data_IF_528374129796
#
_entry.id   IF_528374129796
#
_cell.length_a   1.000
_cell.length_b   1.000
_cell.length_c   1.000
_cell.angle_alpha   90.00
_cell.angle_beta   90.00
_cell.angle_gamma   90.00
#
_symmetry.space_group_name_H-M   'P 1'
#
loop_
_entity.id
_entity.type
_entity.pdbx_description
1 polymer ?
#
# COMPACT_ATOMS: atom_id res chain seq x y z
N UNK A 1 -15.23 -4.54 43.33
CA UNK A 1 -15.24 -4.95 42.15
C UNK A 1 -16.30 -4.81 41.07
N UNK A 2 -16.33 -4.03 40.08
CA UNK A 2 -17.03 -3.80 39.63
C UNK A 2 -17.34 -5.11 38.33
N UNK A 3 -18.44 -5.75 37.86
CA UNK A 3 -18.26 -6.88 37.26
C UNK A 3 -18.68 -6.37 35.91
N UNK A 4 -17.91 -6.35 34.89
CA UNK A 4 -18.01 -6.28 33.72
C UNK A 4 -18.66 -7.41 32.96
N UNK A 5 -20.51 -6.75 32.75
CA UNK A 5 -21.00 -7.96 32.41
C UNK A 5 -20.94 -8.05 30.60
N UNK A 6 -19.94 -8.79 30.69
CA UNK A 6 -19.38 -9.69 29.20
C UNK A 6 -20.46 -10.41 28.77
N UNK A 7 -21.93 -9.88 28.07
CA UNK A 7 -23.23 -11.03 27.75
C UNK A 7 -22.41 -10.90 26.24
N UNK A 8 -21.56 -12.53 25.57
CA UNK A 8 -21.50 -12.31 24.31
C UNK A 8 -22.26 -12.13 22.91
N UNK A 9 -23.59 -11.99 23.31
CA UNK A 9 -24.53 -11.85 22.98
C UNK A 9 -24.95 -10.71 22.35
N UNK A 10 -24.88 -9.91 23.28
CA UNK A 10 -24.85 -8.34 23.19
C UNK A 10 -23.46 -7.85 22.16
N UNK A 11 -22.51 -8.40 22.59
CA UNK A 11 -20.98 -8.17 22.07
C UNK A 11 -21.30 -8.40 20.42
N UNK A 12 -21.70 -9.61 20.16
CA UNK A 12 -22.04 -10.09 18.61
C UNK A 12 -22.86 -8.75 17.72
N UNK A 13 -23.49 -8.97 18.84
CA UNK A 13 -25.17 -8.15 17.89
C UNK A 13 -24.18 -6.76 17.49
N UNK A 14 -23.36 -5.63 18.58
CA UNK A 14 -22.86 -4.81 18.21
C UNK A 14 -21.72 -4.77 17.48
N UNK A 15 -21.01 -6.11 17.39
CA UNK A 15 -20.04 -5.87 15.93
C UNK A 15 -20.61 -6.32 14.88
N UNK A 16 -21.91 -7.13 14.55
CA UNK A 16 -22.88 -6.71 13.45
C UNK A 16 -23.14 -5.87 12.90
N UNK A 17 -23.67 -4.49 14.04
CA UNK A 17 -24.38 -3.28 13.60
C UNK A 17 -23.05 -2.72 13.06
N UNK A 18 -21.82 -2.71 13.95
CA UNK A 18 -20.60 -2.19 12.77
C UNK A 18 -20.15 -2.29 11.93
N UNK A 19 -20.07 -3.90 11.24
CA UNK A 19 -19.78 -4.55 10.49
C UNK A 19 -20.65 -4.03 9.39
N UNK A 20 -21.84 -3.76 9.65
CA UNK A 20 -22.89 -3.48 8.32
C UNK A 20 -22.45 -1.75 8.31
N UNK A 21 -22.51 -0.87 9.74
CA UNK A 21 -22.30 0.44 8.83
C UNK A 21 -20.93 0.43 8.18
N UNK A 22 -19.81 -0.22 8.79
CA UNK A 22 -18.98 0.26 7.93
C UNK A 22 -19.01 -0.31 6.21
N UNK A 23 -19.92 -1.40 6.07
CA UNK A 23 -20.03 -1.70 4.71
C UNK A 23 -20.88 -0.88 3.99
N UNK A 24 -21.82 -0.08 4.89
CA UNK A 24 -22.54 1.14 3.95
C UNK A 24 -21.75 2.05 3.92
N UNK A 25 -21.26 2.55 4.93
CA UNK A 25 -20.24 3.82 4.32
C UNK A 25 -19.20 3.87 4.05
N UNK A 26 -18.44 2.79 4.31
CA UNK A 26 -16.70 2.52 3.64
C UNK A 26 -17.06 2.13 2.84
N UNK A 27 -15.14 1.80 2.20
CA UNK A 27 -14.66 1.85 0.67
C UNK A 27 -14.31 0.69 0.74
N UNK A 28 -14.87 -0.18 -0.12
CA UNK A 28 -13.56 -1.08 -0.62
C UNK A 28 -12.04 -1.13 -1.02
N UNK A 29 -10.98 -1.77 0.12
CA UNK A 29 -10.06 -1.00 -0.37
C UNK A 29 -9.36 -2.86 -0.49
N UNK A 30 -7.97 -3.09 -1.03
CA UNK A 30 -7.24 -3.67 -1.00
C UNK A 30 -5.84 -4.20 0.30
N UNK A 31 -6.70 -4.42 1.09
CA UNK A 31 -5.08 -5.04 2.50
C UNK A 31 -4.44 -5.87 1.32
N UNK A 32 -2.87 -5.24 1.78
CA UNK A 32 -1.88 -6.23 1.23
C UNK A 32 -0.53 -6.10 2.57
N UNK A 33 -1.03 -7.97 3.31
CA UNK A 33 -0.13 -7.91 4.25
C UNK A 33 1.86 -8.01 3.90
N UNK A 34 2.36 -7.26 4.69
CA UNK A 34 4.33 -7.36 4.21
C UNK A 34 4.35 -8.46 3.86
N UNK A 35 4.89 -9.50 3.75
CA UNK A 35 5.86 -10.67 4.30
C UNK A 35 7.49 -10.56 4.52
N UNK A 36 8.11 -10.93 5.72
CA UNK A 36 9.12 -9.98 5.98
C UNK A 36 9.74 -11.86 4.90
N UNK A 37 10.95 -11.57 4.69
CA UNK A 37 12.06 -12.48 3.84
C UNK A 37 13.21 -12.47 4.42
N UNK A 38 13.90 -11.59 5.15
CA UNK A 38 15.14 -12.12 5.26
C UNK A 38 15.10 -10.98 6.40
N UNK A 39 14.31 -11.11 7.70
CA UNK A 39 14.34 -10.11 9.27
C UNK A 39 15.59 -10.00 9.93
N UNK A 40 16.35 -9.12 9.92
CA UNK A 40 17.23 -8.73 10.54
C UNK A 40 17.14 -9.24 11.82
N UNK A 41 17.24 -9.90 12.79
CA UNK A 41 16.68 -10.00 14.58
C UNK A 41 17.62 -8.65 15.20
N UNK A 42 17.99 -7.82 14.70
CA UNK A 42 19.21 -7.45 15.71
C UNK A 42 18.30 -5.77 15.49
N UNK A 43 17.43 -5.62 14.28
CA UNK A 43 17.74 -3.76 14.06
C UNK A 43 15.73 -4.95 13.28
N UNK A 44 15.44 -5.49 13.50
CA UNK A 44 13.96 -6.09 13.05
C UNK A 44 13.27 -5.46 11.10
N UNK A 45 14.51 -4.83 10.86
CA UNK A 45 14.06 -4.59 9.29
C UNK A 45 14.37 -5.80 8.61
N UNK A 46 13.71 -5.38 7.39
CA UNK A 46 13.84 -6.45 5.73
C UNK A 46 14.06 -5.21 5.02
N UNK A 47 14.86 -5.59 4.06
CA UNK A 47 15.61 -4.35 3.64
C UNK A 47 14.99 -5.15 1.90
N UNK A 48 14.41 -6.10 2.13
CA UNK A 48 13.49 -7.11 0.95
C UNK A 48 12.12 -7.49 1.42
N UNK A 49 10.91 -6.20 2.21
CA UNK A 49 9.68 -6.56 2.13
C UNK A 49 9.21 -7.25 0.73
N UNK A 50 8.02 -8.56 0.76
CA UNK A 50 7.39 -9.16 -0.29
C UNK A 50 5.86 -8.61 -0.17
N UNK A 51 4.72 -8.20 -0.79
CA UNK A 51 3.53 -8.87 -0.77
C UNK A 51 3.01 -9.20 -1.90
N UNK A 52 2.72 -10.43 -1.17
CA UNK A 52 2.53 -11.72 -1.98
C UNK A 52 0.83 -11.90 -2.22
N UNK A 53 0.26 -11.59 -0.74
CA UNK A 53 -1.29 -11.86 -0.87
C UNK A 53 -2.35 -9.85 -1.08
N UNK A 54 -3.32 -10.46 -1.31
CA UNK A 54 -4.27 -8.96 -1.60
C UNK A 54 -5.60 -9.26 -1.05
N UNK A 55 -6.50 -8.85 -0.19
CA UNK A 55 -7.45 -9.55 -0.02
C UNK A 55 -8.48 -7.70 0.20
N UNK A 56 -9.61 -7.61 -0.40
CA UNK A 56 -10.69 -6.98 -0.31
C UNK A 56 -11.17 -6.68 0.89
N UNK A 57 -11.48 -5.70 1.17
CA UNK A 57 -12.10 -5.17 2.74
C UNK A 57 -12.80 -3.85 3.19
N UNK A 58 -13.60 -3.63 3.55
CA UNK A 58 -14.46 -2.54 3.50
C UNK A 58 -14.14 -2.15 4.76
N UNK A 59 -13.51 -0.86 4.37
CA UNK A 59 -12.81 0.49 5.60
C UNK A 59 -13.65 1.73 5.68
N UNK A 60 -13.52 2.72 7.15
CA UNK A 60 -13.82 3.36 6.78
C UNK A 60 -13.00 4.83 6.75
N UNK A 61 -13.50 5.72 6.13
CA UNK A 61 -12.17 6.91 6.25
C UNK A 61 -12.87 7.78 7.34
N UNK A 62 -12.17 7.90 8.61
CA UNK A 62 -12.16 8.48 9.58
C UNK A 62 -11.50 9.90 9.47
N UNK A 63 -10.67 10.13 8.92
CA UNK A 63 -9.64 11.51 8.79
C UNK A 63 -9.12 11.57 7.57
N UNK A 64 -8.47 12.38 6.85
CA UNK A 64 -7.62 13.11 6.11
C UNK A 64 -6.98 14.06 6.12
N UNK A 65 -5.84 13.80 6.72
CA UNK A 65 -5.00 14.67 7.42
C UNK A 65 -4.09 15.35 5.79
N UNK A 66 -4.04 16.35 5.64
CA UNK A 66 -3.16 16.60 4.30
C UNK A 66 -4.28 16.72 3.00
N UNK A 67 -5.46 16.23 2.72
CA UNK A 67 -5.80 16.60 1.92
C UNK A 67 -6.42 17.90 1.30
N UNK A 68 -7.06 18.67 2.18
CA UNK A 68 -6.94 20.13 2.44
C UNK A 68 -5.82 21.26 2.31
N UNK A 69 -4.44 20.58 1.75
CA UNK A 69 -3.71 21.56 1.70
C UNK A 69 -3.04 21.95 3.21
N UNK A 70 -3.32 21.71 4.70
CA UNK A 70 -2.63 21.91 5.93
C UNK A 70 -1.80 20.96 6.37
N UNK A 71 -1.46 19.79 5.56
CA UNK A 71 -0.16 19.09 6.27
C UNK A 71 1.58 18.79 6.19
N UNK A 72 1.51 20.33 6.31
CA UNK A 72 3.42 21.08 6.63
C UNK A 72 3.71 20.98 7.36
N UNK A 73 4.40 19.43 7.77
CA UNK A 73 5.46 19.23 8.49
C UNK A 73 7.19 19.99 7.87
N UNK A 74 7.32 21.19 8.68
CA UNK A 74 8.76 21.69 8.53
C UNK A 74 9.75 20.95 9.75
N UNK A 75 10.47 19.83 8.60
CA UNK A 75 11.35 19.04 9.09
C UNK A 75 12.60 19.93 9.38
N UNK A 76 13.68 19.70 10.35
CA UNK A 76 15.31 20.25 10.42
C UNK A 76 15.75 19.97 9.02
N UNK A 77 15.17 19.43 7.85
CA UNK A 77 15.86 18.87 7.07
C UNK A 77 14.99 19.33 5.25
N UNK A 78 14.04 20.23 6.07
CA UNK A 78 12.99 20.56 4.71
C UNK A 78 11.84 20.47 4.59
N UNK A 79 10.63 20.75 3.50
CA UNK A 79 9.34 20.93 4.16
C UNK A 79 8.71 19.22 3.31
N UNK A 80 8.49 18.91 4.30
CA UNK A 80 7.82 17.44 3.60
C UNK A 80 6.21 17.13 3.81
N UNK A 81 5.54 16.70 2.51
CA UNK A 81 4.84 17.26 2.53
C UNK A 81 3.77 15.22 2.74
N UNK A 82 3.39 15.06 3.65
CA UNK A 82 2.85 13.80 4.28
C UNK A 82 1.71 13.65 3.86
N UNK A 83 0.63 12.84 3.07
CA UNK A 83 -0.63 12.98 3.20
C UNK A 83 -1.19 11.50 3.76
N UNK A 84 -1.38 12.09 5.21
CA UNK A 84 -1.62 11.10 6.02
C UNK A 84 -3.81 11.00 6.09
N UNK A 85 -3.95 9.38 6.55
CA UNK A 85 -5.30 9.20 6.21
C UNK A 85 -5.25 7.94 7.42
N UNK A 86 -6.58 8.12 8.24
CA UNK A 86 -6.77 7.65 9.10
C UNK A 86 -8.27 6.12 8.76
N UNK A 87 -7.94 5.06 8.33
CA UNK A 87 -8.72 4.12 8.29
C UNK A 87 -9.38 3.54 9.39
N UNK A 88 -10.55 3.19 9.67
CA UNK A 88 -10.80 2.13 10.59
C UNK A 88 -12.04 1.17 9.95
N UNK A 89 -11.69 -0.20 10.34
CA UNK A 89 -11.63 -1.17 9.67
C UNK A 89 -12.07 -1.94 11.05
N UNK A 90 -13.27 -3.03 10.48
CA UNK A 90 -13.67 -4.01 11.93
C UNK A 90 -12.89 -5.50 12.30
N UNK A 91 -12.78 -5.19 13.62
CA UNK A 91 -11.73 -6.59 14.10
C UNK A 91 -12.47 -7.84 13.87
N UNK A 92 -13.53 -8.16 13.75
CA UNK A 92 -14.04 -9.78 13.50
C UNK A 92 -13.72 -9.25 11.71
N UNK A 93 -14.47 -8.66 11.12
CA UNK A 93 -14.43 -8.89 9.48
C UNK A 93 -12.90 -8.72 9.48
N UNK A 94 -11.83 -8.25 9.78
CA UNK A 94 -10.32 -8.59 9.46
C UNK A 94 -9.78 -9.91 9.48
N UNK A 95 -10.34 -10.67 10.41
CA UNK A 95 -10.15 -12.07 11.27
C UNK A 95 -10.93 -13.04 10.12
N UNK A 96 -11.47 -12.58 9.76
CA UNK A 96 -11.83 -13.36 8.52
C UNK A 96 -11.74 -13.85 7.53
N UNK A 97 -10.56 -12.79 7.27
CA UNK A 97 -9.82 -12.71 5.69
C UNK A 97 -9.02 -13.49 5.49
N UNK A 98 -8.73 -14.09 6.76
CA UNK A 98 -7.70 -15.18 7.40
C UNK A 98 -6.56 -15.54 5.89
N UNK A 99 -5.39 -14.99 6.62
CA UNK A 99 -3.93 -14.46 6.29
C UNK A 99 -2.92 -15.47 6.52
N UNK A 100 -3.27 -16.52 5.82
CA UNK A 100 -2.08 -17.83 6.00
C UNK A 100 -0.81 -17.09 6.87
N UNK A 101 -0.37 -17.94 7.84
CA UNK A 101 0.82 -18.02 7.71
C UNK A 101 2.00 -17.80 8.43
N UNK A 102 1.82 -16.23 9.02
CA UNK A 102 2.56 -15.06 9.97
C UNK A 102 1.88 -14.76 11.21
N UNK A 103 0.38 -15.64 11.83
CA UNK A 103 -0.22 -15.02 13.08
C UNK A 103 -0.29 -13.87 13.03
N UNK A 104 -0.89 -13.29 11.84
CA UNK A 104 -1.33 -11.96 11.33
C UNK A 104 -3.30 -11.86 11.07
N UNK A 105 -3.48 -13.11 11.04
CA UNK A 105 -4.38 -13.69 11.14
C UNK A 105 -5.67 -13.02 11.90
N UNK A 106 -5.24 -12.04 12.81
CA UNK A 106 -5.63 -11.47 13.62
C UNK A 106 -5.80 -9.80 13.81
N UNK A 107 -4.89 -9.53 13.44
CA UNK A 107 -4.88 -7.91 13.94
C UNK A 107 -3.74 -7.37 12.48
N UNK A 108 -4.02 -6.13 11.52
CA UNK A 108 -3.60 -5.61 10.84
C UNK A 108 -1.70 -4.80 11.33
N UNK A 109 -0.63 -4.95 11.25
CA UNK A 109 0.26 -4.39 11.45
C UNK A 109 1.06 -3.42 10.84
N UNK A 110 1.89 -2.37 11.19
CA UNK A 110 2.71 -1.40 10.87
C UNK A 110 3.59 -2.19 9.62
N UNK A 111 3.58 -1.09 8.46
CA UNK A 111 4.19 -1.80 7.67
C UNK A 111 3.36 -2.58 6.57
N UNK A 112 2.49 -2.80 7.04
CA UNK A 112 1.17 -3.69 5.86
C UNK A 112 0.52 -2.56 4.78
N UNK A 113 0.19 -2.54 3.26
CA UNK A 113 -0.09 -1.64 2.45
C UNK A 113 -1.36 -1.97 1.99
N UNK A 114 -2.26 -0.57 1.93
CA UNK A 114 -3.49 -0.45 1.17
C UNK A 114 -3.46 0.45 0.37
N UNK A 115 -4.31 -0.68 -0.69
CA UNK A 115 -4.10 -0.14 -2.27
C UNK A 115 -6.04 0.41 -1.84
N UNK A 116 -6.00 1.69 -2.70
CA UNK A 116 -6.97 2.91 -3.15
C UNK A 116 -7.50 2.32 -4.90
N UNK A 117 -8.69 1.84 -5.24
CA UNK A 117 -8.75 1.66 -6.47
C UNK A 117 -9.48 3.01 -7.43
N UNK A 118 -9.74 3.77 -6.75
CA UNK A 118 -10.31 4.82 -6.68
C UNK A 118 -9.26 5.88 -7.30
N UNK A 119 -8.74 6.11 -6.23
CA UNK A 119 -7.12 7.03 -6.96
C UNK A 119 -5.82 5.84 -7.36
N UNK A 120 -6.09 5.19 -7.35
CA UNK A 120 -4.90 4.16 -7.64
C UNK A 120 -3.60 4.34 -6.78
N UNK A 121 -4.19 4.85 -5.67
CA UNK A 121 -2.97 4.97 -4.37
C UNK A 121 -3.17 4.03 -3.64
N UNK A 122 -1.62 3.84 -3.10
CA UNK A 122 -0.77 3.04 -2.20
C UNK A 122 -0.60 3.84 -0.97
N UNK A 123 -1.02 3.28 0.32
CA UNK A 123 -0.52 3.96 1.25
C UNK A 123 -0.29 2.70 2.41
N UNK A 124 0.74 2.99 2.92
CA UNK A 124 1.58 2.51 4.37
C UNK A 124 1.13 2.85 5.40
N UNK A 125 0.93 1.29 6.02
CA UNK A 125 0.33 1.27 7.64
C UNK A 125 1.26 2.15 8.43
N UNK A 126 1.30 3.41 9.32
CA UNK A 126 2.67 3.63 9.94
C UNK A 126 2.46 2.98 11.60
N UNK A 127 0.80 2.80 11.54
CA UNK A 127 0.03 2.20 13.41
C UNK A 127 -1.25 2.02 13.12
N UNK A 128 -0.80 0.97 14.21
CA UNK A 128 -2.41 0.27 14.45
C UNK A 128 -2.95 0.86 15.63
N UNK A 129 -4.03 1.63 15.60
CA UNK A 129 -4.36 1.90 17.00
C UNK A 129 -5.09 0.99 17.43
N UNK A 130 -4.98 0.29 18.88
CA UNK A 130 -6.06 -0.69 19.47
C UNK A 130 -6.29 -0.35 19.99
N UNK A 131 -6.19 0.77 20.69
CA UNK A 131 -6.47 1.45 22.57
C UNK A 131 -7.75 3.19 22.51
N UNK A 132 -8.74 2.18 22.03
CA UNK A 132 -10.13 2.91 22.29
C UNK A 132 -10.02 2.78 23.97
N UNK A 133 -9.93 4.35 24.71
CA UNK A 133 -9.93 4.39 25.96
C UNK A 133 -11.87 3.97 26.66
N UNK A 134 -12.75 4.06 25.66
CA UNK A 134 -13.71 3.15 26.13
C UNK A 134 -14.42 2.37 25.66
N UNK A 135 -14.20 1.39 25.70
CA UNK A 135 -15.27 0.08 25.41
C UNK A 135 -16.23 -0.32 26.21
N UNK A 136 -17.55 0.29 25.70
CA UNK A 136 -19.18 0.05 26.11
C UNK A 136 -19.08 -1.28 26.02
N UNK A 137 -18.97 -2.58 25.67
CA UNK A 137 -18.48 -3.82 25.84
C UNK A 137 -17.55 -4.74 26.51
N UNK A 138 -17.12 -4.09 26.53
CA UNK A 138 -15.53 -4.81 26.83
C UNK A 138 -14.67 -5.01 26.37
N UNK A 139 -15.13 -5.50 24.87
CA UNK A 139 -14.16 -5.76 23.97
C UNK A 139 -13.57 -4.49 22.68
N UNK A 140 -12.63 -4.70 22.33
CA UNK A 140 -12.12 -4.07 21.11
C UNK A 140 -13.12 -4.80 19.75
N UNK A 141 -13.75 -3.39 19.41
CA UNK A 141 -14.43 -3.97 18.11
C UNK A 141 -14.05 -3.25 16.62
N UNK A 142 -12.81 -2.92 16.41
CA UNK A 142 -12.38 -2.08 15.83
C UNK A 142 -10.97 -1.44 15.51
N UNK A 143 -10.05 -1.50 14.43
CA UNK A 143 -8.84 -1.13 14.38
C UNK A 143 -8.76 0.46 13.78
N UNK A 144 -8.15 1.56 14.33
CA UNK A 144 -8.06 2.67 13.59
C UNK A 144 -6.33 2.93 12.84
N UNK A 145 -6.20 2.82 11.83
CA UNK A 145 -5.23 2.35 10.81
C UNK A 145 -4.72 3.59 10.90
N UNK A 146 -3.63 4.07 11.29
CA UNK A 146 -2.89 5.64 10.56
C UNK A 146 -1.75 5.13 9.43
N UNK A 147 -2.18 5.47 8.03
CA UNK A 147 -1.71 5.65 6.75
C UNK A 147 -1.11 6.64 6.39
N UNK A 148 0.39 6.23 5.49
CA UNK A 148 1.02 7.34 5.08
C UNK A 148 1.17 7.44 3.39
N UNK A 149 1.13 8.24 2.32
CA UNK A 149 1.46 7.51 1.23
C UNK A 149 2.55 7.02 0.74
N UNK A 150 2.40 5.51 0.27
CA UNK A 150 3.48 5.12 0.33
C UNK A 150 4.73 5.69 -0.84
N UNK A 151 5.99 5.59 -0.38
CA UNK A 151 6.99 5.71 -1.19
C UNK A 151 8.01 4.34 -1.41
N UNK A 152 8.35 3.88 -2.91
CA UNK A 152 8.03 3.03 -3.05
C UNK A 152 9.99 2.88 -2.85
N UNK A 153 10.55 1.87 -2.40
CA UNK A 153 12.03 1.71 -1.88
C UNK A 153 12.15 0.20 -1.93
N UNK A 154 12.23 -0.58 -3.15
CA UNK A 154 12.79 -2.10 -3.56
C UNK A 154 11.90 -2.77 -3.12
N UNK A 155 10.75 -2.45 -2.14
CA UNK A 155 9.76 -3.76 -2.13
C UNK A 155 9.44 -4.52 -3.51
N UNK A 156 9.01 -5.65 -3.06
CA UNK A 156 8.50 -6.80 -4.13
C UNK A 156 6.98 -6.95 -3.59
N UNK A 157 6.19 -6.06 -4.96
CA UNK A 157 4.89 -6.51 -5.19
C UNK A 157 4.37 -7.25 -6.01
N UNK A 158 3.89 -8.10 -5.33
CA UNK A 158 3.31 -9.31 -6.97
C UNK A 158 2.01 -10.43 -5.95
N UNK A 159 1.59 -9.70 -5.55
CA UNK A 159 -0.14 -9.84 -5.39
C UNK A 159 -0.90 -10.74 -6.41
N UNK A 160 -0.64 -10.72 -7.62
CA UNK A 160 -1.52 -11.25 -8.47
C UNK A 160 -2.72 -10.69 -9.49
N UNK A 161 -2.39 -9.42 -8.50
CA UNK A 161 -4.17 -8.44 -9.35
C UNK A 161 -3.41 -7.17 -10.08
N UNK A 162 -3.41 -7.24 -11.26
CA UNK A 162 -2.65 -6.11 -12.19
C UNK A 162 -3.17 -4.78 -12.20
N UNK A 163 -3.65 -4.47 -11.39
CA UNK A 163 -3.90 -2.87 -10.68
C UNK A 163 -3.18 -3.02 -9.70
N UNK A 164 -2.68 -3.19 -8.71
CA UNK A 164 -1.68 -3.31 -7.61
C UNK A 164 -0.58 -3.68 -8.38
N UNK A 165 -0.15 -4.20 -9.44
CA UNK A 165 0.93 -4.60 -9.48
C UNK A 165 1.55 -3.41 -10.91
N UNK A 166 0.68 -2.92 -11.15
CA UNK A 166 0.77 -1.43 -11.72
C UNK A 166 1.38 -0.22 -11.51
N UNK A 167 1.61 -0.56 -10.04
CA UNK A 167 2.40 0.55 -9.28
C UNK A 167 3.62 0.26 -9.31
N UNK A 168 3.93 -0.97 -9.74
CA UNK A 168 5.80 -0.54 -10.00
C UNK A 168 5.52 -1.66 -10.84
N UNK A 169 5.92 -1.40 -12.32
CA UNK A 169 5.81 -2.66 -13.54
C UNK A 169 6.99 -2.68 -13.48
N UNK A 170 7.68 -3.60 -14.08
CA UNK A 170 9.54 -4.46 -14.49
C UNK A 170 8.60 -4.54 -15.97
N UNK A 171 9.84 -3.87 -16.76
CA UNK A 171 9.79 -4.30 -18.19
C UNK A 171 10.91 -4.57 -18.38
N UNK A 172 11.28 -5.69 -19.27
CA UNK A 172 12.66 -6.15 -19.86
C UNK A 172 13.18 -5.58 -21.20
N UNK A 173 13.69 -4.63 -21.24
CA UNK A 173 14.46 -4.24 -22.03
C UNK A 173 15.10 -5.09 -23.46
N UNK A 174 15.00 -5.11 -24.45
CA UNK A 174 15.44 -6.14 -25.54
C UNK A 174 17.22 -5.57 -25.41
N UNK A 175 18.02 -7.07 -25.72
CA UNK A 175 19.41 -6.92 -25.75
C UNK A 175 19.65 -5.88 -27.05
N UNK A 176 19.05 -5.78 -27.81
CA UNK A 176 19.35 -5.91 -28.97
C UNK A 176 18.21 -4.51 -29.90
N UNK A 177 18.68 -3.74 -30.07
CA UNK A 177 19.76 -2.83 -29.42
C UNK A 177 19.65 -2.64 -28.11
N UNK A 178 21.18 -2.50 -28.00
CA UNK A 178 21.18 -2.26 -25.97
C UNK A 178 20.39 -1.05 -25.94
N UNK A 179 19.97 -1.04 -24.44
CA UNK A 179 19.34 0.46 -24.19
C UNK A 179 20.05 0.95 -23.17
N UNK A 180 19.86 2.70 -23.35
CA UNK A 180 20.38 3.22 -23.15
C UNK A 180 20.13 3.20 -21.54
N UNK A 181 21.48 3.91 -20.16
CA UNK A 181 21.20 4.58 -19.14
C UNK A 181 19.77 5.16 -18.92
N UNK A 182 19.08 4.91 -18.49
CA UNK A 182 17.84 5.65 -17.46
C UNK A 182 18.03 5.89 -16.60
N UNK A 183 17.78 7.22 -15.88
CA UNK A 183 18.05 7.99 -14.71
C UNK A 183 16.53 7.46 -13.85
N UNK A 184 17.10 7.78 -12.16
CA UNK A 184 15.84 7.74 -11.41
C UNK A 184 14.94 8.38 -11.11
N UNK A 185 13.99 8.70 -11.06
CA UNK A 185 12.91 10.04 -11.26
C UNK A 185 12.19 10.66 -12.15
N UNK A 186 13.28 10.19 -13.50
CA UNK A 186 12.84 10.67 -14.91
C UNK A 186 11.64 10.07 -15.83
N UNK A 187 10.84 10.83 -16.23
CA UNK A 187 9.82 10.09 -17.00
C UNK A 187 10.05 9.61 -17.95
N UNK A 188 9.54 8.24 -18.34
CA UNK A 188 9.70 7.78 -19.60
C UNK A 188 8.48 7.78 -20.36
N UNK A 189 8.38 7.82 -21.51
CA UNK A 189 7.69 8.29 -22.63
C UNK A 189 7.57 6.69 -23.46
N UNK A 190 6.72 5.99 -23.69
CA UNK A 190 6.02 5.06 -24.76
C UNK A 190 6.12 5.93 -26.41
N UNK A 191 7.08 5.66 -27.25
CA UNK A 191 6.29 6.08 -28.79
C UNK A 191 5.38 5.62 -29.37
N UNK A 192 4.95 4.30 -29.33
CA UNK A 192 3.79 4.16 -29.87
C UNK A 192 2.43 4.43 -28.98
N UNK A 193 2.42 4.00 -27.44
CA UNK A 193 0.95 4.42 -26.97
C UNK A 193 1.14 5.60 -26.28
N UNK A 194 1.66 6.34 -26.30
CA UNK A 194 1.96 7.98 -25.82
C UNK A 194 1.85 7.89 -24.31
N UNK A 195 2.08 6.39 -23.46
CA UNK A 195 2.05 6.68 -22.15
C UNK A 195 3.33 6.56 -21.51
N UNK A 196 3.32 7.57 -20.27
CA UNK A 196 4.03 7.68 -19.24
C UNK A 196 4.55 7.11 -18.13
N UNK A 197 5.62 6.67 -17.69
CA UNK A 197 5.76 6.13 -16.33
C UNK A 197 6.79 6.81 -15.23
N UNK A 198 7.17 6.93 -14.46
CA UNK A 198 8.48 7.36 -13.94
C UNK A 198 9.58 6.41 -13.20
N UNK A 199 10.71 6.64 -13.87
CA UNK A 199 11.85 5.35 -13.52
C UNK A 199 11.85 5.52 -12.05
N UNK A 200 11.66 4.35 -10.90
CA UNK A 200 11.90 4.03 -9.88
C UNK A 200 13.13 3.60 -9.31
N UNK A 201 13.49 2.29 -10.73
CA UNK A 201 14.89 1.99 -10.56
C UNK A 201 15.15 1.17 -12.02
N UNK A 202 16.39 1.52 -12.49
CA UNK A 202 17.05 0.93 -13.66
C UNK A 202 18.40 -0.16 -13.54
N UNK A 203 17.92 -1.54 -14.02
CA UNK A 203 19.23 -2.23 -13.55
C UNK A 203 20.04 -2.39 -15.08
N UNK A 204 21.30 -2.41 -15.17
CA UNK A 204 21.97 -2.41 -17.03
C UNK A 204 22.58 -3.94 -16.73
N UNK A 205 22.45 -4.55 -15.84
CA UNK A 205 22.75 -5.89 -16.34
C UNK A 205 21.62 -6.89 -16.14
N UNK A 206 20.59 -7.03 -15.46
CA UNK A 206 19.31 -7.59 -16.28
C UNK A 206 18.39 -7.12 -17.53
N UNK A 207 18.71 -5.68 -17.68
CA UNK A 207 18.08 -4.88 -18.66
C UNK A 207 16.55 -4.56 -17.98
N UNK A 208 16.66 -4.94 -16.86
CA UNK A 208 14.74 -4.02 -15.90
C UNK A 208 14.90 -2.69 -15.41
N UNK A 209 13.54 -2.38 -16.05
CA UNK A 209 13.01 -0.94 -16.47
C UNK A 209 12.13 -0.72 -15.35
N UNK A 210 12.31 -0.99 -14.04
CA UNK A 210 11.05 -0.66 -12.78
C UNK A 210 10.66 1.06 -13.21
N UNK A 211 9.24 0.90 -13.27
CA UNK A 211 8.65 2.06 -12.99
C UNK A 211 6.95 2.30 -12.99
N UNK A 212 7.29 3.10 -12.23
CA UNK A 212 6.11 3.81 -11.04
C UNK A 212 5.04 4.51 -11.94
N UNK A 213 3.92 5.29 -11.56
CA UNK A 213 2.96 6.50 -11.83
C UNK A 213 2.44 6.54 -13.03
N UNK A 214 2.58 5.46 -13.90
CA UNK A 214 2.62 5.00 -15.20
C UNK A 214 0.81 5.57 -15.48
N UNK A 215 0.54 6.41 -16.54
CA UNK A 215 -0.66 6.71 -17.10
C UNK A 215 -1.22 5.79 -17.88
N UNK A 216 -0.63 4.87 -18.25
CA UNK A 216 -1.67 3.22 -18.79
C UNK A 216 -0.11 2.17 -19.45
N UNK A 217 -1.18 1.44 -19.96
CA UNK A 217 0.05 0.57 -20.32
C UNK A 217 0.77 0.49 -21.59
N UNK A 218 2.29 0.15 -21.64
CA UNK A 218 2.72 0.24 -22.67
C UNK A 218 2.88 -0.69 -23.78
N UNK A 219 3.07 -0.51 -25.27
CA UNK A 219 2.54 -1.56 -25.88
C UNK A 219 4.03 -2.28 -25.97
N UNK A 220 3.90 -3.86 -26.14
CA UNK A 220 4.71 -4.47 -26.39
C UNK A 220 5.68 -4.28 -27.29
N UNK A 221 7.52 -3.99 -27.49
CA UNK A 221 8.01 -4.19 -28.40
C UNK A 221 8.16 -2.26 -29.43
N UNK A 222 7.24 -1.53 -27.96
CA UNK A 222 7.55 -0.23 -28.43
C UNK A 222 8.66 0.42 -27.97
N UNK A 223 9.27 1.78 -28.26
CA UNK A 223 10.68 2.30 -28.30
C UNK A 223 9.92 2.93 -26.78
N UNK A 224 11.17 2.79 -25.82
CA UNK A 224 11.10 3.83 -24.46
C UNK A 224 11.82 4.78 -24.46
N UNK A 225 11.28 6.35 -24.28
CA UNK A 225 12.21 7.05 -24.10
C UNK A 225 12.55 8.11 -23.14
N UNK A 226 13.64 7.94 -22.12
CA UNK A 226 13.79 9.32 -20.77
C UNK A 226 13.94 10.65 -21.49
N UNK A 227 13.07 11.30 -20.47
CA UNK A 227 13.02 12.52 -21.04
C UNK A 227 14.44 13.36 -20.22
N UNK A 228 15.09 12.85 -19.72
CA UNK A 228 16.16 13.82 -19.15
C UNK A 228 17.66 12.87 -19.59
N UNK A 229 17.90 11.48 -19.47
CA UNK A 229 18.81 10.87 -19.94
C UNK A 229 19.04 10.85 -21.72
N UNK A 230 17.63 10.92 -22.00
CA UNK A 230 17.48 10.85 -23.75
C UNK A 230 17.64 8.69 -23.69
N UNK A 231 17.89 7.98 -23.01
CA UNK A 231 18.12 6.64 -22.97
C UNK A 231 17.05 6.22 -23.66
N UNK A 232 17.06 5.33 -24.89
CA UNK A 232 16.18 4.58 -25.34
C UNK A 232 16.19 2.91 -25.12
N UNK A 233 15.01 2.28 -25.15
CA UNK A 233 15.21 0.76 -24.80
C UNK A 233 13.40 0.61 -25.30
N UNK A 234 13.55 -1.10 -25.89
CA UNK A 234 12.64 -1.41 -26.64
C UNK A 234 11.91 -2.75 -25.53
#
# INVERSE_FOLDING_TARGET
>A
KTKIRTNTADQRLIESIIIESIKVYGIDLHYMPRTLVNEDKLFGEDRISQFKDSRIIEMYIKNVDGFEGEGTFVSNFGLEVRDQITLTVSRRRFRELNFEGDGRDKEPKAGDLIFFPLTDGLFQILDVQATNTFYQTGSLQTFDLVCELFAYSDEKIDTGVEEQQSFVRTFELAASPAPGTFQVGETVTGGTSGKTGEVAKWDATTRYLYLINMTGNFTVGEILTGSTSTATGT
#
